data_IF_598574860663
#
_entry.id   IF_598574860663
#
_cell.length_a   1.000
_cell.length_b   1.000
_cell.length_c   1.000
_cell.angle_alpha   90.00
_cell.angle_beta   90.00
_cell.angle_gamma   90.00
#
_symmetry.space_group_name_H-M   'P 1'
#
loop_
_entity.id
_entity.type
_entity.pdbx_description
1 polymer ?
#
# COMPACT_ATOMS: atom_id res chain seq x y z
N UNK A 1 -3.96 -47.08 -3.22
CA UNK A 1 -2.95 -46.52 -2.87
C UNK A 1 -2.70 -45.27 -3.68
N UNK A 2 -3.09 -45.28 -4.83
CA UNK A 2 -3.16 -43.76 -5.58
C UNK A 2 -3.93 -43.05 -5.40
N UNK A 3 -5.43 -43.45 -4.77
CA UNK A 3 -6.26 -42.41 -4.07
C UNK A 3 -5.64 -41.56 -2.93
N UNK A 4 -4.78 -42.43 -2.09
CA UNK A 4 -4.46 -41.97 -1.21
C UNK A 4 -2.71 -40.53 -1.34
N UNK A 5 -2.46 -40.98 -2.32
CA UNK A 5 -1.91 -40.29 -3.58
C UNK A 5 -2.24 -38.60 -3.89
N UNK A 6 -3.16 -38.91 -4.40
CA UNK A 6 -4.00 -38.18 -5.12
C UNK A 6 -4.23 -36.67 -4.15
N UNK A 7 -5.02 -37.09 -2.98
CA UNK A 7 -5.77 -36.38 -1.39
C UNK A 7 -4.32 -35.97 -1.00
N UNK A 8 -3.53 -36.49 -1.11
CA UNK A 8 -2.20 -35.85 -0.51
C UNK A 8 -1.47 -34.62 -1.87
N UNK A 9 -1.42 -35.11 -2.38
CA UNK A 9 -1.20 -34.00 -3.36
C UNK A 9 -1.80 -32.88 -3.62
N UNK A 10 -3.08 -33.03 -3.79
CA UNK A 10 -4.24 -31.68 -3.35
C UNK A 10 -4.14 -31.26 -2.47
N UNK A 11 -3.76 -31.61 -1.14
CA UNK A 11 -3.52 -31.15 0.11
C UNK A 11 -2.35 -30.29 0.17
N UNK A 12 -1.12 -30.19 -0.22
CA UNK A 12 -0.26 -29.97 -0.53
C UNK A 12 -0.09 -28.88 -1.35
N UNK A 13 -1.09 -28.82 -2.55
CA UNK A 13 -1.12 -27.35 -3.49
C UNK A 13 -1.95 -26.63 -2.72
N UNK A 14 -3.27 -26.99 -2.26
CA UNK A 14 -3.72 -25.86 -1.47
C UNK A 14 -3.40 -25.34 -0.19
N UNK A 15 -2.03 -25.93 0.51
CA UNK A 15 -0.93 -25.35 1.42
C UNK A 15 -0.24 -24.51 1.12
N UNK A 16 0.15 -24.53 -0.15
CA UNK A 16 1.41 -23.77 -1.06
C UNK A 16 0.47 -22.63 -1.71
N UNK A 17 -0.71 -22.73 -1.90
CA UNK A 17 -1.19 -21.61 -2.52
C UNK A 17 -1.84 -20.41 -1.33
N UNK A 18 -2.09 -20.89 -0.11
CA UNK A 18 -2.44 -20.64 1.52
C UNK A 18 -1.21 -19.47 1.44
N UNK A 19 -0.29 -20.23 1.80
CA UNK A 19 1.07 -19.46 2.22
C UNK A 19 1.41 -18.65 1.31
N UNK A 20 1.57 -18.75 -0.13
CA UNK A 20 2.01 -17.90 -1.17
C UNK A 20 0.84 -16.69 -0.82
N UNK A 21 -0.07 -16.66 -1.04
CA UNK A 21 -1.32 -15.78 -0.25
C UNK A 21 -1.20 -15.06 0.93
N UNK A 22 -0.89 -15.52 1.94
CA UNK A 22 -0.44 -15.00 3.18
C UNK A 22 1.04 -14.05 2.59
N UNK A 23 2.09 -14.71 2.35
CA UNK A 23 3.12 -13.69 1.98
C UNK A 23 3.13 -12.65 0.88
N UNK A 24 2.13 -12.30 0.03
CA UNK A 24 1.90 -11.43 -0.82
C UNK A 24 1.09 -10.51 -0.28
N UNK A 25 -0.18 -10.41 0.89
CA UNK A 25 -0.22 -9.86 1.80
C UNK A 25 0.73 -9.26 2.60
N UNK A 26 1.62 -9.90 3.05
CA UNK A 26 2.31 -9.64 4.57
C UNK A 26 3.47 -7.93 3.38
N UNK A 27 4.25 -8.71 2.22
CA UNK A 27 4.57 -7.91 1.41
C UNK A 27 3.83 -6.58 1.15
N UNK A 28 2.43 -6.60 0.63
CA UNK A 28 1.81 -5.67 -0.04
C UNK A 28 1.26 -4.61 1.25
N UNK A 29 1.22 -5.09 2.27
CA UNK A 29 1.48 -4.46 3.63
C UNK A 29 2.36 -3.54 4.10
N UNK A 30 3.94 -4.32 4.10
CA UNK A 30 5.42 -3.61 4.01
C UNK A 30 5.05 -2.54 2.84
N UNK A 31 4.51 -2.47 1.91
CA UNK A 31 4.98 -2.06 0.76
C UNK A 31 4.55 -0.73 0.42
N UNK A 32 3.03 -0.73 1.53
CA UNK A 32 2.08 0.91 2.14
C UNK A 32 2.95 1.42 3.23
N UNK A 33 3.42 0.28 4.16
CA UNK A 33 3.54 0.85 5.74
C UNK A 33 5.04 1.22 5.81
N UNK A 34 6.49 1.11 4.80
CA UNK A 34 7.48 1.29 4.89
C UNK A 34 7.40 2.72 3.75
N UNK A 35 6.16 3.08 3.04
CA UNK A 35 6.19 3.79 2.01
C UNK A 35 7.10 3.94 0.93
N UNK A 36 8.00 5.02 0.71
CA UNK A 36 9.00 5.01 -0.28
C UNK A 36 10.05 3.89 -0.42
N UNK A 37 10.19 3.22 1.07
CA UNK A 37 11.52 2.31 0.81
C UNK A 37 10.36 0.75 0.12
N UNK A 38 9.51 0.70 0.95
CA UNK A 38 8.51 -0.71 0.79
C UNK A 38 8.15 -0.88 -0.56
N UNK A 39 7.65 0.78 -1.49
CA UNK A 39 7.78 0.97 -3.12
C UNK A 39 9.26 0.13 -3.53
N UNK A 40 9.72 0.81 -3.10
CA UNK A 40 11.09 0.28 -4.02
C UNK A 40 11.76 -1.37 -3.95
N UNK A 41 10.75 -1.50 -2.65
CA UNK A 41 11.15 -3.30 -2.87
C UNK A 41 10.28 -4.12 -3.40
N UNK A 42 9.19 -3.59 -3.61
CA UNK A 42 7.72 -3.93 -4.24
C UNK A 42 8.41 -3.86 -5.96
N UNK A 43 9.04 -3.05 -6.35
CA UNK A 43 9.25 -2.40 -7.31
C UNK A 43 10.54 -3.73 -8.03
N UNK A 44 11.26 -3.73 -7.21
CA UNK A 44 12.46 -4.60 -7.32
C UNK A 44 12.30 -6.33 -7.27
N UNK A 45 11.29 -6.65 -6.46
CA UNK A 45 11.23 -8.19 -6.08
C UNK A 45 10.23 -8.87 -6.22
N UNK A 46 9.09 -7.77 -6.72
CA UNK A 46 7.54 -8.11 -6.89
C UNK A 46 6.90 -6.99 -7.57
N UNK A 47 7.65 -6.59 -9.00
CA UNK A 47 6.84 -6.21 -10.11
C UNK A 47 5.81 -6.49 -10.72
N UNK A 48 6.03 -7.96 -10.89
CA UNK A 48 4.66 -8.34 -11.37
C UNK A 48 4.01 -9.13 -11.21
N UNK A 49 3.98 -8.94 -9.75
CA UNK A 49 2.72 -9.11 -8.91
C UNK A 49 2.29 -8.02 -8.94
N UNK A 50 0.45 -7.48 -9.49
CA UNK A 50 -0.57 -6.82 -9.45
C UNK A 50 -0.62 -6.31 -8.36
N UNK A 51 -1.06 -6.90 -7.75
CA UNK A 51 -1.66 -7.00 -6.06
C UNK A 51 -0.66 -5.92 -5.20
N UNK A 52 0.35 -6.80 -5.07
CA UNK A 52 2.10 -5.85 -4.37
C UNK A 52 1.91 -4.29 -4.88
N UNK A 53 2.08 -4.16 -6.21
CA UNK A 53 2.45 -2.64 -7.02
C UNK A 53 1.00 -2.35 -6.69
N UNK A 54 -0.06 -2.30 -6.31
CA UNK A 54 -1.02 -1.86 -6.34
C UNK A 54 -0.86 -0.87 -4.82
N UNK A 55 -0.60 -1.62 -4.21
CA UNK A 55 -0.23 -0.99 -2.47
C UNK A 55 0.95 -0.46 -2.51
N UNK A 56 1.80 -0.88 -3.33
CA UNK A 56 3.43 0.03 -3.30
C UNK A 56 3.20 1.57 -4.12
N UNK A 57 2.27 1.49 -4.84
CA UNK A 57 1.55 2.61 -5.28
C UNK A 57 0.80 3.63 -4.51
N UNK A 58 0.43 3.02 -3.63
CA UNK A 58 -0.22 3.72 -2.29
C UNK A 58 0.91 4.34 -1.09
N UNK A 59 1.80 3.55 -0.98
CA UNK A 59 3.12 3.85 -0.35
C UNK A 59 3.62 4.96 -0.78
N UNK A 60 3.76 5.04 -2.24
CA UNK A 60 4.52 6.25 -2.78
C UNK A 60 3.77 7.99 -3.22
N UNK A 61 2.36 7.37 -3.24
CA UNK A 61 1.61 8.58 -3.47
C UNK A 61 1.48 9.24 -2.17
N UNK A 62 1.47 8.20 -0.92
CA UNK A 62 1.33 8.99 0.50
C UNK A 62 2.64 9.99 0.84
N UNK A 63 3.32 9.01 0.33
CA UNK A 63 5.11 10.03 0.46
C UNK A 63 5.31 11.31 0.37
N UNK A 64 4.65 11.20 -0.98
CA UNK A 64 4.88 12.61 -2.60
C UNK A 64 3.54 13.77 -1.54
N UNK A 65 2.44 12.92 -0.93
CA UNK A 65 1.65 13.89 -0.30
C UNK A 65 2.07 14.73 0.57
N UNK A 66 2.98 13.73 1.99
CA UNK A 66 3.60 14.33 2.81
C UNK A 66 4.68 15.39 2.52
N UNK A 67 5.17 15.22 1.57
CA UNK A 67 6.67 16.28 0.90
C UNK A 67 5.68 17.60 0.50
N UNK A 68 4.68 17.31 -0.10
CA UNK A 68 3.86 18.14 -0.68
C UNK A 68 3.00 19.39 0.76
N UNK A 69 2.81 18.79 1.91
CA UNK A 69 2.24 18.80 2.81
C UNK A 69 3.51 20.32 3.39
N UNK A 70 4.09 19.20 3.54
CA UNK A 70 5.75 19.66 4.29
C UNK A 70 6.34 21.58 3.34
N UNK A 71 6.38 21.36 1.87
CA UNK A 71 6.74 22.10 0.92
C UNK A 71 5.45 23.39 1.36
N UNK A 72 4.15 23.32 1.51
CA UNK A 72 3.08 24.13 1.67
C UNK A 72 3.28 24.85 2.88
N UNK A 73 3.41 23.73 4.04
CA UNK A 73 3.67 24.51 5.44
C UNK A 73 4.98 25.20 5.35
N UNK A 74 5.97 25.55 4.61
CA UNK A 74 7.22 25.88 4.37
C UNK A 74 6.88 27.13 3.88
N UNK A 75 5.87 27.25 3.03
CA UNK A 75 5.75 28.47 1.77
C UNK A 75 4.71 29.97 2.53
N UNK A 76 3.55 28.92 3.77
CA UNK A 76 2.82 29.25 4.07
C UNK A 76 2.23 29.91 5.75
N UNK A 77 4.17 30.54 5.91
CA UNK A 77 4.54 31.41 6.98
C UNK A 77 3.99 32.92 6.84
N UNK A 78 3.39 33.09 5.99
CA UNK A 78 2.43 34.80 5.78
C UNK A 78 1.28 34.57 6.75
N UNK A 79 0.69 33.32 6.97
CA UNK A 79 -0.60 33.40 7.72
C UNK A 79 -0.15 32.30 8.68
N UNK A 80 0.28 32.66 10.10
CA UNK A 80 0.33 31.54 11.28
C UNK A 80 -0.33 30.87 11.80
N UNK A 81 -1.85 31.21 11.96
CA UNK A 81 -3.02 30.40 12.17
C UNK A 81 -3.50 29.55 11.22
N UNK A 82 -4.28 30.30 10.28
CA UNK A 82 -4.95 29.42 9.08
C UNK A 82 -4.21 28.24 8.72
N UNK A 83 -2.86 28.89 8.21
CA UNK A 83 -1.98 27.79 7.75
C UNK A 83 -1.56 26.42 8.24
N UNK A 84 -1.61 26.75 9.74
CA UNK A 84 -1.40 25.44 10.61
C UNK A 84 -2.88 24.42 10.87
N UNK A 85 -3.57 25.19 11.01
CA UNK A 85 -5.22 24.69 11.35
C UNK A 85 -4.89 23.69 9.81
N UNK A 86 -5.02 24.54 8.65
CA UNK A 86 -5.14 23.40 7.49
C UNK A 86 -4.17 22.27 7.22
N UNK A 87 -3.00 22.69 7.65
CA UNK A 87 -2.23 21.69 7.87
C UNK A 87 -2.24 20.63 8.62
N UNK A 88 -2.55 20.94 9.95
CA UNK A 88 -2.95 19.52 10.99
C UNK A 88 -3.94 19.12 10.46
N UNK A 89 -4.63 19.74 9.35
CA UNK A 89 -6.23 18.71 9.07
C UNK A 89 -5.53 17.78 7.81
N UNK A 90 -4.81 18.62 7.19
CA UNK A 90 -4.19 17.56 5.95
C UNK A 90 -3.31 16.01 6.50
N UNK A 91 -2.62 16.64 7.54
CA UNK A 91 -1.58 15.52 8.21
C UNK A 91 -2.95 14.15 8.80
N UNK A 92 -3.98 15.01 9.55
CA UNK A 92 -4.81 13.92 9.47
C UNK A 92 -5.50 12.81 8.61
N UNK A 93 -5.88 13.79 7.58
CA UNK A 93 -6.71 12.92 5.86
C UNK A 93 -5.26 11.96 5.62
N UNK A 94 -3.67 11.91 5.74
CA UNK A 94 -3.08 11.78 4.95
C UNK A 94 -2.74 10.27 6.31
N UNK A 95 -2.92 10.30 7.67
CA UNK A 95 -2.69 9.36 8.51
C UNK A 95 -3.59 8.21 8.15
N UNK A 96 -5.09 8.56 8.13
CA UNK A 96 -6.45 8.07 7.85
C UNK A 96 -6.16 7.13 6.65
N UNK A 97 -5.51 7.59 5.41
CA UNK A 97 -5.42 7.59 4.12
C UNK A 97 -3.77 5.93 4.57
N UNK A 98 -3.51 6.11 5.19
CA UNK A 98 -2.33 5.37 5.40
C UNK A 98 -2.58 4.54 6.05
N UNK A 99 -3.51 4.55 6.94
CA UNK A 99 -3.95 3.32 7.89
C UNK A 99 -4.71 2.15 6.93
N UNK A 100 -5.73 2.89 6.11
CA UNK A 100 -6.84 2.08 5.61
C UNK A 100 -5.77 1.90 4.04
N UNK A 101 -4.93 2.51 3.61
CA UNK A 101 -3.89 1.95 2.89
C UNK A 101 -3.54 0.15 3.61
N UNK A 102 -2.66 0.50 4.71
CA UNK A 102 -2.30 -0.40 5.05
C UNK A 102 -3.17 -1.67 5.73
N UNK A 103 -3.96 -1.39 6.01
CA UNK A 103 -5.28 -2.40 6.64
C UNK A 103 -5.65 -3.17 5.20
N UNK A 104 -6.14 -2.53 3.78
CA UNK A 104 -6.26 -2.83 3.02
C UNK A 104 -5.44 -3.80 2.38
N UNK A 105 -4.31 -3.99 2.52
CA UNK A 105 -3.33 -4.64 1.69
C UNK A 105 -3.08 -5.91 2.43
N UNK A 106 -3.29 -6.08 3.94
CA UNK A 106 -3.64 -7.42 4.64
C UNK A 106 -4.74 -8.45 3.94
N UNK A 107 -5.98 -7.32 3.16
CA UNK A 107 -7.09 -8.03 2.61
C UNK A 107 -7.50 -9.10 1.38
N UNK A 108 -5.97 -9.12 0.75
CA UNK A 108 -5.84 -10.23 -0.21
C UNK A 108 -6.71 -9.83 -1.91
N UNK A 109 -7.12 -8.41 -1.55
CA UNK A 109 -7.88 -8.04 -2.72
C UNK A 109 -7.58 -6.41 -3.25
N UNK A 110 -7.21 -5.79 -4.33
CA UNK A 110 -6.97 -4.41 -4.42
C UNK A 110 -8.67 -4.06 -3.89
N UNK A 111 -8.40 -3.50 -2.74
CA UNK A 111 -9.62 -2.90 -1.85
C UNK A 111 -9.07 -1.09 -2.51
N UNK A 112 -10.42 -0.55 -3.04
CA UNK A 112 -9.89 1.12 -3.60
C UNK A 112 -10.00 1.74 -2.43
N UNK A 113 -8.95 2.26 -1.68
CA UNK A 113 -8.84 3.45 -0.90
C UNK A 113 -9.17 4.93 -1.73
N UNK A 114 -10.08 5.84 -0.92
CA UNK A 114 -10.29 6.56 -1.45
C UNK A 114 -9.27 7.88 -1.64
N UNK A 115 -9.16 8.56 -3.21
CA UNK A 115 -8.49 9.36 -3.44
C UNK A 115 -7.08 8.93 -3.64
N UNK A 116 -6.13 7.75 -2.90
CA UNK A 116 -5.05 7.35 -3.38
C UNK A 116 -5.62 6.23 -4.48
N UNK A 117 -6.44 5.68 -4.62
CA UNK A 117 -6.54 4.46 -5.65
C UNK A 117 -6.84 5.09 -7.47
N UNK A 118 -7.71 6.13 -7.34
CA UNK A 118 -7.75 7.14 -8.86
C UNK A 118 -6.34 7.40 -9.35
N UNK A 119 -5.57 7.55 -8.49
CA UNK A 119 -4.21 8.11 -8.53
C UNK A 119 -3.10 6.95 -8.60
N UNK A 120 -3.13 6.35 -8.16
CA UNK A 120 -2.45 4.72 -8.09
C UNK A 120 -2.83 3.92 -9.74
N UNK A 121 -4.28 3.99 -10.22
CA UNK A 121 -4.41 3.68 -11.39
C UNK A 121 -3.79 4.35 -12.68
N UNK A 122 -3.87 5.74 -12.37
CA UNK A 122 -3.14 6.48 -12.97
C UNK A 122 -1.84 6.29 -13.56
N UNK A 123 -0.83 5.86 -12.81
CA UNK A 123 0.45 5.07 -12.67
C UNK A 123 0.38 4.25 -13.42
N UNK A 124 0.85 4.25 -14.42
CA UNK A 124 1.58 3.19 -15.85
C UNK A 124 3.19 2.80 -15.10
N UNK A 125 3.23 1.88 -14.65
CA UNK A 125 4.25 1.11 -14.32
C UNK A 125 4.19 -0.31 -13.70
#
# INVERSE_FOLDING_TARGET
MKEKNDKMTGKKIEEEKVKNAEEEKIIAFFSVFLLIIGFFIALIFRKDNKYIMYYAKHGLIIFFAMILIKLLEYVVLVIPVLGKIIAGFAWFIIIILWILGSIYALSGAQKRVPLISEIAEKIKI
#
